data_IF_469016901577
#
_entry.id   IF_469016901577
#
_cell.length_a   1.000
_cell.length_b   1.000
_cell.length_c   1.000
_cell.angle_alpha   90.00
_cell.angle_beta   90.00
_cell.angle_gamma   90.00
#
_symmetry.space_group_name_H-M   'P 1'
#
loop_
_entity.id
_entity.type
_entity.pdbx_description
1 polymer ?
#
# COMPACT_ATOMS: atom_id res chain seq x y z
N UNK A 1 -9.51 27.58 0.17
CA UNK A 1 -8.11 27.24 1.05
C UNK A 1 -7.89 25.90 0.24
N UNK A 2 -6.23 25.58 0.04
CA UNK A 2 -5.87 24.52 -0.83
C UNK A 2 -5.17 23.87 0.40
N UNK A 3 -5.71 21.71 0.15
CA UNK A 3 -5.17 21.46 0.58
C UNK A 3 -3.86 20.98 0.23
N UNK A 4 -2.65 20.86 0.71
CA UNK A 4 -1.22 20.40 0.41
C UNK A 4 -0.48 19.75 1.24
N UNK A 5 0.11 18.84 0.36
CA UNK A 5 0.43 17.48 1.28
C UNK A 5 1.76 17.05 1.06
N UNK A 6 2.51 16.88 1.63
CA UNK A 6 4.09 16.47 1.33
C UNK A 6 4.22 14.77 1.28
N UNK A 7 4.73 14.69 0.15
CA UNK A 7 4.93 13.32 -0.39
C UNK A 7 6.09 12.84 -0.10
N UNK A 8 7.35 13.60 0.11
CA UNK A 8 8.81 13.33 0.42
C UNK A 8 8.66 12.24 2.03
N UNK A 9 9.72 11.39 2.16
CA UNK A 9 10.26 10.87 2.83
C UNK A 9 11.92 10.10 3.07
N UNK A 10 12.56 10.21 3.83
CA UNK A 10 13.69 9.80 4.18
C UNK A 10 14.03 8.26 3.34
N UNK A 11 13.57 7.92 3.46
CA UNK A 11 13.02 6.27 3.28
C UNK A 11 13.07 5.82 1.72
N UNK A 12 13.34 5.68 0.80
CA UNK A 12 12.55 5.37 -0.61
C UNK A 12 12.80 3.97 -0.88
N UNK A 13 10.97 3.32 -0.98
CA UNK A 13 11.16 1.98 -2.00
C UNK A 13 10.65 1.77 -3.25
N UNK A 14 11.09 1.10 -4.19
CA UNK A 14 11.54 1.59 -5.39
C UNK A 14 11.23 0.29 -6.37
N UNK A 15 10.29 0.28 -7.45
CA UNK A 15 10.71 -0.91 -8.08
C UNK A 15 11.57 0.05 -9.39
N UNK A 16 11.99 -0.64 -10.58
CA UNK A 16 12.52 -0.51 -12.31
C UNK A 16 11.90 0.83 -12.53
N UNK A 17 12.62 1.66 -12.35
CA UNK A 17 12.11 2.93 -13.68
C UNK A 17 12.24 2.79 -14.79
N UNK A 18 12.98 1.73 -15.73
CA UNK A 18 13.07 1.69 -17.01
C UNK A 18 11.77 0.85 -17.57
N UNK A 19 11.32 2.25 -18.72
CA UNK A 19 10.31 0.94 -19.11
C UNK A 19 8.70 1.40 -18.02
N UNK A 20 8.57 1.43 -16.88
CA UNK A 20 7.66 1.84 -16.07
C UNK A 20 6.53 2.00 -16.41
N UNK A 21 6.44 3.18 -17.46
CA UNK A 21 4.82 3.43 -17.96
C UNK A 21 4.83 3.23 -19.22
N UNK A 22 5.75 2.35 -19.53
CA UNK A 22 5.49 1.39 -20.89
C UNK A 22 4.67 0.27 -20.33
N UNK A 23 5.82 -0.88 -19.95
CA UNK A 23 5.06 -2.09 -19.04
C UNK A 23 4.12 -2.41 -18.01
N UNK A 24 4.19 -1.36 -17.46
CA UNK A 24 2.89 -0.68 -16.41
C UNK A 24 3.25 -2.10 -15.28
N UNK A 25 4.41 -2.39 -15.52
CA UNK A 25 4.90 -3.43 -14.27
C UNK A 25 5.90 -3.11 -13.29
N UNK A 26 5.70 -2.49 -11.80
CA UNK A 26 6.75 -2.25 -10.95
C UNK A 26 6.94 -3.42 -9.77
N UNK A 27 7.34 -2.49 -8.87
CA UNK A 27 7.47 -3.34 -7.78
C UNK A 27 6.05 -3.66 -7.25
N UNK A 28 6.01 -4.73 -6.31
CA UNK A 28 4.62 -4.93 -5.72
C UNK A 28 5.21 -5.89 -3.97
N UNK A 29 4.63 -5.45 -3.36
CA UNK A 29 4.98 -6.22 -2.19
C UNK A 29 3.64 -7.01 -1.73
N UNK A 30 4.19 -7.92 -0.63
CA UNK A 30 2.67 -8.56 -0.03
C UNK A 30 3.32 -10.03 0.86
N UNK A 31 2.57 -9.53 1.99
CA UNK A 31 2.98 -10.27 3.51
C UNK A 31 1.91 -11.57 3.38
N UNK A 32 2.35 -12.58 3.48
CA UNK A 32 1.71 -13.99 3.76
C UNK A 32 2.23 -14.33 5.35
N UNK A 33 0.95 -16.01 5.05
CA UNK A 33 1.59 -16.38 6.41
C UNK A 33 1.73 -16.09 8.12
N UNK A 34 2.37 -16.59 8.46
CA UNK A 34 2.90 -15.93 9.70
C UNK A 34 3.65 -15.04 9.73
N UNK A 35 4.18 -13.86 8.69
CA UNK A 35 4.72 -12.87 8.49
C UNK A 35 3.88 -12.03 9.24
N UNK A 36 4.64 -10.91 9.61
CA UNK A 36 4.09 -9.39 9.86
C UNK A 36 4.71 -8.39 9.04
N UNK A 37 4.71 -7.46 9.40
CA UNK A 37 5.38 -6.07 8.71
C UNK A 37 4.78 -4.83 9.29
N UNK A 38 5.77 -4.29 9.53
CA UNK A 38 5.60 -2.75 10.25
C UNK A 38 5.99 -1.79 9.32
N UNK A 39 5.85 -1.28 8.36
CA UNK A 39 6.30 -0.04 7.60
C UNK A 39 5.95 1.50 7.32
N UNK A 40 6.55 2.40 8.35
CA UNK A 40 5.94 3.39 8.17
C UNK A 40 6.63 4.78 7.80
N UNK A 41 6.60 5.82 7.36
CA UNK A 41 7.12 7.14 7.05
C UNK A 41 7.74 6.71 5.62
N UNK A 42 7.37 5.38 5.37
CA UNK A 42 8.42 5.75 3.86
C UNK A 42 7.93 5.98 2.53
N UNK A 43 8.53 6.62 1.59
CA UNK A 43 7.76 6.79 0.06
C UNK A 43 8.02 5.37 -0.53
N UNK A 44 7.22 5.33 -1.41
CA UNK A 44 6.16 4.23 -2.02
C UNK A 44 6.43 4.34 -3.69
N UNK A 45 7.36 4.24 -4.40
CA UNK A 45 7.10 4.80 -6.62
C UNK A 45 7.23 3.52 -6.96
N UNK A 46 7.39 3.70 -8.29
CA UNK A 46 7.48 2.57 -9.49
C UNK A 46 6.55 1.13 -9.15
N UNK A 47 5.88 1.33 -8.32
CA UNK A 47 5.03 -0.29 -8.11
C UNK A 47 3.53 -0.40 -8.35
N UNK A 48 2.95 -1.79 -8.00
CA UNK A 48 1.86 -2.36 -8.80
C UNK A 48 1.73 -2.54 -10.23
N UNK A 49 1.16 -3.68 -10.51
CA UNK A 49 1.58 -4.53 -11.55
C UNK A 49 -0.11 -4.07 -12.27
N UNK A 50 -0.12 -3.77 -13.52
CA UNK A 50 -1.49 -3.16 -13.85
C UNK A 50 -1.88 -4.47 -14.57
N UNK A 51 -3.40 -4.43 -14.31
CA UNK A 51 -4.35 -5.55 -14.63
C UNK A 51 -3.46 -7.29 -13.98
N UNK A 52 -3.06 -7.36 -12.79
CA UNK A 52 -2.57 -8.60 -12.11
C UNK A 52 -3.31 -8.06 -10.81
N UNK A 53 -4.05 -9.13 -10.34
CA UNK A 53 -4.24 -9.28 -9.34
C UNK A 53 -3.25 -9.46 -8.74
N UNK A 54 -3.73 -8.90 -6.96
CA UNK A 54 -2.64 -9.54 -6.16
C UNK A 54 -1.31 -8.41 -5.88
N UNK A 55 -0.80 -7.96 -7.19
CA UNK A 55 0.18 -7.04 -7.62
C UNK A 55 0.45 -5.28 -6.82
N UNK A 56 0.13 -5.45 -5.60
CA UNK A 56 0.19 -4.45 -5.39
C UNK A 56 0.76 -3.37 -4.92
N UNK A 57 0.81 -2.22 -4.52
CA UNK A 57 2.39 -2.06 -3.68
C UNK A 57 2.43 -1.44 -2.22
N UNK A 58 1.31 -1.55 -1.51
CA UNK A 58 1.42 -2.33 -0.09
C UNK A 58 -0.09 -3.65 0.05
N UNK A 59 0.91 -4.63 0.22
CA UNK A 59 -0.53 -5.67 0.23
C UNK A 59 -0.01 -6.39 1.61
N UNK A 60 -1.04 -6.39 2.67
CA UNK A 60 -1.28 -7.58 3.71
C UNK A 60 -2.44 -8.55 2.83
N UNK A 61 -1.66 -9.68 2.98
CA UNK A 61 -2.45 -11.05 2.63
C UNK A 61 -2.60 -12.02 2.74
N UNK A 62 -3.73 -12.34 3.52
CA UNK A 62 -4.06 -13.61 4.52
C UNK A 62 -3.29 -13.96 5.44
N UNK A 63 -3.23 -12.85 6.38
CA UNK A 63 -2.08 -13.19 7.78
C UNK A 63 -3.52 -13.70 9.19
N UNK A 64 -4.59 -13.83 9.12
CA UNK A 64 -5.21 -12.97 10.22
C UNK A 64 -5.06 -12.40 11.14
N UNK A 65 -5.43 -12.64 12.33
CA UNK A 65 -5.28 -11.32 13.25
C UNK A 65 -3.71 -10.92 13.15
N UNK A 66 -3.27 -10.07 13.28
CA UNK A 66 -2.29 -9.40 13.13
C UNK A 66 -2.21 -7.83 13.60
N UNK A 67 -1.93 -8.02 15.02
CA UNK A 67 -2.20 -6.58 15.75
C UNK A 67 -0.72 -5.97 15.57
N UNK A 68 0.24 -6.67 15.04
CA UNK A 68 1.85 -5.88 14.64
C UNK A 68 1.65 -5.17 13.72
N UNK A 69 1.18 -5.59 12.64
CA UNK A 69 0.85 -5.17 11.34
C UNK A 69 0.50 -3.65 11.03
N UNK A 70 1.45 -2.93 10.42
CA UNK A 70 0.99 -1.40 10.28
C UNK A 70 1.86 -0.97 8.94
N UNK A 71 0.71 -0.23 8.71
CA UNK A 71 1.33 0.36 7.43
C UNK A 71 1.37 1.99 7.94
N UNK A 72 1.95 2.86 8.34
CA UNK A 72 1.42 4.27 8.74
C UNK A 72 3.07 5.25 8.32
N UNK A 73 2.05 6.55 7.77
CA UNK A 73 2.46 7.70 7.52
C UNK A 73 3.55 7.59 5.94
N UNK A 74 2.99 6.15 5.68
CA UNK A 74 3.43 6.04 3.79
C UNK A 74 3.41 7.24 2.51
N UNK A 75 4.25 7.68 2.40
CA UNK A 75 3.80 8.41 0.81
C UNK A 75 3.89 6.87 -0.42
N UNK A 76 2.78 7.03 -1.28
CA UNK A 76 2.54 6.15 -1.95
C UNK A 76 2.40 7.28 -3.26
N UNK A 77 3.17 7.01 -4.63
CA UNK A 77 2.73 7.97 -5.36
C UNK A 77 3.21 6.82 -6.66
N UNK A 78 2.60 7.42 -7.93
CA UNK A 78 2.86 6.81 -9.43
C UNK A 78 2.41 5.06 -9.33
N UNK A 79 1.49 4.52 -8.46
CA UNK A 79 1.23 3.32 -8.62
C UNK A 79 0.55 2.45 -9.65
N UNK A 80 1.15 1.82 -10.42
CA UNK A 80 0.05 1.56 -11.72
C UNK A 80 -0.85 0.29 -11.82
N UNK A 81 -1.50 -0.32 -9.87
CA UNK A 81 -2.57 -0.32 -9.54
C UNK A 81 -3.11 0.03 -8.09
N UNK A 82 -3.52 -0.72 -6.96
CA UNK A 82 -3.93 -0.26 -5.89
C UNK A 82 -2.69 0.15 -5.00
N UNK A 83 -3.14 1.38 -4.93
CA UNK A 83 -1.57 1.58 -3.42
C UNK A 83 -1.51 0.59 -2.20
N UNK A 84 -2.37 0.40 -1.46
CA UNK A 84 -2.98 -0.41 0.32
C UNK A 84 -3.83 -1.30 0.08
N UNK A 85 -3.73 -2.33 0.18
CA UNK A 85 -4.14 -3.68 0.02
C UNK A 85 -4.20 -4.05 1.60
N UNK A 86 -5.89 -4.09 2.02
CA UNK A 86 -5.86 -5.23 3.01
C UNK A 86 -6.83 -6.49 2.60
N UNK A 87 -6.21 -7.41 3.31
CA UNK A 87 -6.77 -8.91 2.62
C UNK A 87 -6.86 -9.84 3.52
N UNK A 88 -7.80 -10.68 4.33
CA UNK A 88 -7.66 -11.36 5.15
C UNK A 88 -7.22 -11.39 6.14
N UNK A 89 -6.59 -10.43 6.56
CA UNK A 89 -6.34 -9.43 7.97
C UNK A 89 -7.31 -8.64 8.72
N UNK A 90 -7.24 -9.17 10.23
CA UNK A 90 -7.61 -8.50 11.34
C UNK A 90 -6.43 -7.88 12.54
N UNK A 91 -7.32 -6.70 12.91
CA UNK A 91 -6.54 -5.69 13.99
C UNK A 91 -5.58 -5.11 13.55
N UNK A 92 -5.29 -4.79 12.15
CA UNK A 92 -3.81 -4.31 11.68
C UNK A 92 -4.22 -2.15 11.69
N UNK A 93 -3.05 -1.45 11.49
CA UNK A 93 -3.07 -0.24 11.50
C UNK A 93 -2.84 0.09 10.20
N UNK A 94 -3.68 1.05 9.46
CA UNK A 94 -3.23 1.72 7.83
C UNK A 94 -3.87 3.34 8.24
N UNK A 95 -2.66 3.79 8.49
CA UNK A 95 -3.32 5.17 9.14
C UNK A 95 -1.82 6.47 8.78
N UNK A 96 -2.63 7.45 8.70
CA UNK A 96 -1.56 8.37 8.10
C UNK A 96 -0.93 8.28 7.00
N UNK A 97 -1.16 7.53 5.70
CA UNK A 97 -0.87 7.17 4.44
C UNK A 97 -1.41 8.53 3.37
N UNK A 98 -0.74 8.50 3.08
CA UNK A 98 -0.88 9.61 1.62
C UNK A 98 -0.58 8.64 0.14
N UNK A 99 -1.71 8.66 -0.60
CA UNK A 99 -1.69 7.78 -1.74
C UNK A 99 -2.30 8.61 -3.04
N UNK A 100 -1.52 8.63 -3.64
CA UNK A 100 -1.68 9.94 -4.74
C UNK A 100 -1.16 9.24 -6.15
N UNK A 101 -2.23 9.56 -6.99
CA UNK A 101 -2.15 9.09 -8.16
C UNK A 101 -1.88 7.49 -8.18
N UNK A 102 -2.75 6.74 -7.53
CA UNK A 102 -2.57 5.10 -7.87
C UNK A 102 -4.13 4.71 -9.04
N UNK A 103 -3.64 4.00 -10.02
CA UNK A 103 -4.57 3.43 -11.14
C UNK A 103 -5.57 2.36 -10.76
N UNK A 104 -5.41 1.95 -9.48
CA UNK A 104 -6.64 1.15 -8.53
C UNK A 104 -6.78 2.21 -7.93
N UNK A 105 -7.39 1.45 -6.98
CA UNK A 105 -8.30 2.28 -5.72
C UNK A 105 -6.74 2.61 -4.53
N UNK A 106 -6.84 3.72 -4.20
CA UNK A 106 -6.18 4.38 -3.30
C UNK A 106 -5.59 2.84 -1.59
N UNK A 107 -6.69 2.85 -1.14
CA UNK A 107 -7.17 1.82 0.04
C UNK A 107 -8.49 0.69 -0.71
N UNK A 108 -7.74 -0.51 -0.63
CA UNK A 108 -8.46 -1.66 -0.72
C UNK A 108 -8.79 -2.82 0.41
N UNK A 109 -10.18 -3.16 0.45
CA UNK A 109 -10.70 -3.76 1.38
C UNK A 109 -11.10 -5.19 0.45
N UNK A 110 -10.78 -6.67 0.36
CA UNK A 110 -10.77 -7.26 -0.69
C UNK A 110 -12.29 -8.46 -0.67
N UNK A 111 -12.24 -8.80 0.59
CA UNK A 111 -13.49 -10.13 0.53
C UNK A 111 -14.43 -9.86 1.79
N UNK A 112 -14.23 -9.07 2.54
CA UNK A 112 -15.29 -8.31 3.83
C UNK A 112 -14.81 -9.34 4.79
N UNK A 113 -13.47 -10.24 4.86
CA UNK A 113 -13.34 -10.70 6.48
C UNK A 113 -12.11 -9.80 7.11
N UNK A 114 -11.87 -8.35 6.28
CA UNK A 114 -10.86 -8.04 7.08
C UNK A 114 -11.55 -6.89 8.35
N UNK A 115 -11.92 -7.83 9.64
CA UNK A 115 -12.43 -7.26 10.68
C UNK A 115 -11.35 -6.58 11.53
N UNK A 116 -11.85 -5.57 12.46
CA UNK A 116 -11.10 -4.35 13.31
C UNK A 116 -9.98 -3.94 12.88
N UNK A 117 -9.96 -3.59 11.16
CA UNK A 117 -9.02 -2.93 11.26
C UNK A 117 -8.97 -1.23 11.59
N UNK A 118 -7.87 -0.92 11.18
CA UNK A 118 -8.18 0.48 12.35
C UNK A 118 -7.47 1.69 10.71
N UNK A 119 -8.27 1.96 9.88
CA UNK A 119 -8.04 2.70 8.73
C UNK A 119 -8.52 4.16 9.48
N UNK A 120 -7.67 4.75 9.52
CA UNK A 120 -7.73 6.43 10.11
C UNK A 120 -6.85 7.86 9.33
N UNK A 121 -7.15 8.79 8.79
CA UNK A 121 -6.40 9.70 8.71
C UNK A 121 -5.67 9.82 7.06
N UNK A 122 -5.64 8.56 6.70
CA UNK A 122 -5.41 8.70 5.46
C UNK A 122 -5.95 9.71 4.25
N UNK A 123 -5.30 10.05 3.37
CA UNK A 123 -5.51 10.94 2.22
C UNK A 123 -5.23 10.53 1.43
#
# INVERSE_FOLDING_TARGET
>A
AAEVVNLDRNILITGDHENFFKNKFGLHTSIHGHGYADIRYTRLEFCGQRDVLGRYCLHFHLLGPCPQCVFKGNAIHESQQVGITIHGIQFSKIEENVIFDARGAGIYTEDGNEMHNTIARNV
#
